data_IF_211341197801
#
_entry.id   IF_211341197801
#
_cell.length_a   1.000
_cell.length_b   1.000
_cell.length_c   1.000
_cell.angle_alpha   90.00
_cell.angle_beta   90.00
_cell.angle_gamma   90.00
#
_symmetry.space_group_name_H-M   'P 1'
#
loop_
_entity.id
_entity.type
_entity.pdbx_description
1 polymer ?
#
# COMPACT_ATOMS: atom_id res chain seq x y z
N UNK A 1 0.35 16.20 -3.16
CA UNK A 1 1.43 16.29 -1.43
C UNK A 1 0.65 16.83 -0.22
N UNK A 2 0.43 16.66 0.74
CA UNK A 2 0.16 17.21 1.98
C UNK A 2 0.39 18.71 1.84
N UNK A 3 -0.12 19.48 2.30
CA UNK A 3 0.77 20.84 1.79
C UNK A 3 1.32 20.89 3.45
N UNK A 4 0.44 20.09 4.31
CA UNK A 4 1.00 20.39 5.62
C UNK A 4 1.32 19.65 6.47
N UNK A 5 2.73 18.61 5.89
CA UNK A 5 3.16 17.49 6.31
C UNK A 5 3.71 17.61 7.54
N UNK A 6 2.93 17.19 8.75
CA UNK A 6 3.74 17.02 10.54
C UNK A 6 4.44 16.17 10.48
N UNK A 7 5.90 15.74 10.54
CA UNK A 7 6.46 14.63 10.52
C UNK A 7 6.28 13.94 11.58
N UNK A 8 5.69 14.36 12.92
CA UNK A 8 5.35 13.87 14.30
C UNK A 8 3.88 13.15 14.08
N UNK A 9 3.20 13.31 12.63
CA UNK A 9 1.86 12.48 12.74
C UNK A 9 1.76 12.08 11.88
N UNK A 10 1.34 10.59 11.81
CA UNK A 10 1.88 9.33 11.36
C UNK A 10 0.95 9.23 9.56
N UNK A 11 -0.25 10.35 9.69
CA UNK A 11 -0.56 10.76 8.97
C UNK A 11 -0.80 9.01 7.62
N UNK A 12 -1.73 8.12 8.10
CA UNK A 12 -2.10 6.60 7.96
C UNK A 12 -1.04 6.21 7.35
N UNK A 13 0.62 6.40 8.30
CA UNK A 13 1.97 5.48 8.23
C UNK A 13 1.70 4.81 9.78
N UNK A 14 1.65 3.57 9.99
CA UNK A 14 2.10 3.01 10.67
C UNK A 14 3.85 2.58 10.95
N UNK A 15 4.01 1.63 12.19
CA UNK A 15 5.32 0.93 12.06
C UNK A 15 4.72 -0.21 12.77
N UNK A 16 4.85 -1.22 12.36
CA UNK A 16 4.23 -2.68 12.84
C UNK A 16 5.05 -3.91 13.02
N UNK A 17 5.69 -4.10 14.45
CA UNK A 17 5.86 -5.27 14.69
C UNK A 17 5.50 -6.73 14.76
N UNK A 18 6.24 -7.32 13.67
CA UNK A 18 5.64 -9.24 13.57
C UNK A 18 5.77 -9.80 15.01
N UNK A 19 4.76 -10.93 14.89
CA UNK A 19 5.26 -12.09 15.97
C UNK A 19 6.40 -12.62 15.84
N UNK A 20 7.02 -13.68 16.67
CA UNK A 20 8.15 -14.52 16.17
C UNK A 20 8.14 -15.22 14.98
N UNK A 21 6.37 -15.67 14.56
CA UNK A 21 6.57 -16.27 13.40
C UNK A 21 6.49 -15.44 12.27
N UNK A 22 6.66 -14.15 12.23
CA UNK A 22 6.34 -13.62 11.05
C UNK A 22 5.21 -12.78 10.88
N UNK A 23 3.98 -12.87 11.47
CA UNK A 23 2.58 -12.74 11.02
C UNK A 23 2.34 -10.96 11.31
N UNK A 24 1.83 -10.36 11.12
CA UNK A 24 1.39 -9.08 11.41
C UNK A 24 -0.29 -9.04 10.89
N UNK A 25 -0.72 -7.84 11.80
CA UNK A 25 -2.22 -7.42 11.33
C UNK A 25 -2.15 -6.30 11.54
N UNK A 26 -2.92 -5.12 10.75
CA UNK A 26 -3.33 -3.78 11.03
C UNK A 26 -4.57 -3.76 10.69
N UNK A 27 -5.62 -2.42 10.91
CA UNK A 27 -6.16 -1.80 10.66
C UNK A 27 -6.25 -0.57 9.92
N UNK A 28 -6.82 0.08 8.50
CA UNK A 28 -6.17 0.76 7.83
C UNK A 28 -7.84 1.59 7.09
N UNK A 29 -7.44 2.61 6.49
CA UNK A 29 -8.98 2.64 5.44
C UNK A 29 -8.50 2.06 4.25
N UNK A 30 -9.60 1.97 3.46
CA UNK A 30 -9.29 1.47 2.34
C UNK A 30 -8.58 2.55 1.41
N UNK A 31 -7.08 2.27 0.46
CA UNK A 31 -6.78 3.14 -0.32
C UNK A 31 -7.50 3.51 -1.33
N UNK A 32 -7.10 4.54 -2.07
CA UNK A 32 -7.87 5.45 -3.29
C UNK A 32 -6.97 6.13 -4.32
N UNK A 33 -6.97 5.74 -5.46
CA UNK A 33 -6.41 6.27 -6.56
C UNK A 33 -6.29 8.05 -6.06
N UNK A 34 -5.15 8.15 -6.53
CA UNK A 34 -4.60 9.59 -6.36
C UNK A 34 -3.68 10.00 -7.68
N UNK A 35 -3.98 11.42 -7.99
CA UNK A 35 -2.88 12.12 -8.82
C UNK A 35 -1.61 12.16 -8.43
N UNK A 36 -0.74 12.02 -9.17
CA UNK A 36 0.87 12.52 -8.67
C UNK A 36 1.04 14.10 -9.04
N UNK A 37 1.92 14.31 -7.96
CA UNK A 37 1.67 16.04 -7.98
C UNK A 37 2.38 16.55 -9.35
N UNK A 38 1.50 17.23 -9.96
CA UNK A 38 1.57 18.07 -11.22
C UNK A 38 2.65 19.44 -10.93
N UNK A 39 3.62 19.55 -10.33
CA UNK A 39 3.81 21.16 -10.11
C UNK A 39 5.23 20.81 -10.22
N UNK A 40 6.21 21.49 -10.70
CA UNK A 40 7.34 22.04 -11.09
C UNK A 40 8.41 21.09 -11.58
N UNK A 41 9.41 20.41 -12.19
CA UNK A 41 9.98 19.63 -12.97
C UNK A 41 9.19 18.06 -13.39
N UNK A 42 8.13 18.23 -12.37
CA UNK A 42 8.27 16.90 -12.31
C UNK A 42 6.75 16.34 -13.10
N UNK A 43 6.05 17.97 -13.25
CA UNK A 43 4.70 17.51 -13.82
C UNK A 43 4.80 18.38 -15.01
N UNK A 44 5.68 18.83 -15.61
CA UNK A 44 6.50 19.07 -16.94
C UNK A 44 7.43 17.87 -17.42
N UNK A 45 7.65 17.24 -16.43
CA UNK A 45 8.02 15.70 -17.88
C UNK A 45 6.95 15.31 -17.86
N UNK A 46 5.81 14.67 -17.12
CA UNK A 46 4.96 13.83 -16.83
C UNK A 46 4.19 14.15 -18.40
N UNK A 47 3.72 15.71 -18.58
CA UNK A 47 3.18 16.37 -19.61
C UNK A 47 4.01 15.82 -20.69
N UNK A 48 4.82 16.38 -20.60
CA UNK A 48 5.80 16.41 -22.15
C UNK A 48 6.06 14.89 -22.33
N UNK A 49 5.69 13.93 -21.65
CA UNK A 49 5.94 12.28 -22.13
C UNK A 49 4.72 11.53 -22.20
N UNK A 50 3.86 10.96 -21.22
CA UNK A 50 2.69 10.08 -21.17
C UNK A 50 1.57 10.87 -21.36
N UNK A 51 1.42 11.85 -20.47
CA UNK A 51 0.30 12.54 -19.83
C UNK A 51 -0.46 11.83 -18.68
N UNK A 52 0.11 11.00 -18.11
CA UNK A 52 -0.77 10.07 -17.00
C UNK A 52 -0.19 10.52 -16.08
N UNK A 53 -1.07 10.75 -14.94
CA UNK A 53 -0.29 11.26 -13.78
C UNK A 53 -1.33 10.85 -12.96
N UNK A 54 -1.55 9.60 -12.52
CA UNK A 54 -2.61 9.19 -11.83
C UNK A 54 -1.84 7.70 -11.28
N UNK A 55 -2.16 7.21 -9.84
CA UNK A 55 -1.90 6.19 -9.51
C UNK A 55 -2.76 5.39 -9.10
N UNK A 56 -2.82 4.28 -9.14
CA UNK A 56 -3.73 3.13 -8.75
C UNK A 56 -4.23 3.12 -7.06
N UNK A 57 -5.46 2.72 -6.46
CA UNK A 57 -5.18 2.79 -5.19
C UNK A 57 -4.48 1.35 -4.71
N UNK A 58 -3.29 1.85 -3.53
CA UNK A 58 -2.30 1.22 -3.12
C UNK A 58 -2.33 1.39 -1.94
N UNK A 59 -0.98 0.59 -1.58
CA UNK A 59 -0.62 0.58 0.37
C UNK A 59 1.24 0.16 -0.02
N UNK A 60 1.39 1.35 0.78
CA UNK A 60 3.11 1.15 0.96
C UNK A 60 3.77 0.16 1.68
N UNK A 61 4.78 -0.80 1.59
CA UNK A 61 5.45 -1.60 2.65
C UNK A 61 6.88 -1.22 2.76
N UNK A 62 7.38 -1.20 3.73
CA UNK A 62 8.74 -1.08 3.86
C UNK A 62 8.91 -2.21 4.85
N UNK A 63 9.33 -3.50 4.59
CA UNK A 63 9.28 -4.82 5.36
C UNK A 63 11.59 -4.62 5.83
N UNK A 64 12.12 -4.80 7.14
CA UNK A 64 12.84 -5.58 7.34
C UNK A 64 12.74 -6.32 8.61
N UNK A 65 14.37 -6.77 8.17
CA UNK A 65 14.51 -8.12 8.95
C UNK A 65 16.13 -8.08 9.15
N UNK A 66 16.49 -8.68 10.41
CA UNK A 66 17.83 -9.12 10.80
C UNK A 66 18.87 -10.00 9.47
N UNK A 67 18.22 -10.60 8.48
CA UNK A 67 18.60 -11.85 8.01
C UNK A 67 18.48 -11.79 6.67
N UNK A 68 17.49 -10.89 6.08
CA UNK A 68 17.05 -10.66 4.76
C UNK A 68 17.50 -9.10 4.38
N UNK A 69 17.43 -8.76 3.11
CA UNK A 69 17.30 -7.31 2.59
C UNK A 69 16.01 -6.95 2.86
N UNK A 70 16.47 -5.57 2.97
CA UNK A 70 15.16 -4.89 3.53
C UNK A 70 14.06 -4.80 1.95
N UNK A 71 12.93 -4.72 2.12
CA UNK A 71 11.73 -4.66 1.04
C UNK A 71 11.39 -3.31 0.93
N UNK A 72 11.50 -2.71 -0.39
CA UNK A 72 10.32 -1.71 -0.57
C UNK A 72 9.21 -2.13 -1.36
N UNK A 73 7.82 -2.01 -1.36
CA UNK A 73 7.34 -2.31 -2.09
C UNK A 73 5.39 -1.72 -2.04
N UNK A 74 4.82 -1.76 -2.83
CA UNK A 74 3.84 -1.76 -2.85
C UNK A 74 2.71 -2.92 -3.09
N UNK A 75 1.52 -2.68 -2.84
CA UNK A 75 0.16 -3.49 -3.10
C UNK A 75 -0.91 -3.00 -3.61
N UNK A 76 -1.17 -3.43 -4.48
CA UNK A 76 -2.84 -2.74 -5.35
C UNK A 76 -4.20 -3.02 -5.18
N UNK A 77 -4.64 -2.66 -5.37
CA UNK A 77 -6.10 -2.90 -4.78
C UNK A 77 -7.19 -3.54 -6.34
N UNK A 78 -7.05 -5.09 -6.06
CA UNK A 78 -7.44 -5.24 -7.31
C UNK A 78 -9.13 -4.22 -8.20
N UNK A 79 -8.98 -4.05 -9.41
CA UNK A 79 -10.00 -3.25 -10.11
C UNK A 79 -9.97 -1.81 -9.72
N UNK A 80 -8.80 -1.35 -8.97
CA UNK A 80 -8.74 -0.21 -8.61
C UNK A 80 -8.70 0.80 -10.04
N UNK A 81 -9.14 2.00 -10.14
CA UNK A 81 -9.30 3.17 -11.35
C UNK A 81 -7.41 3.24 -10.99
N UNK A 82 -6.68 3.41 -13.08
CA UNK A 82 -5.62 3.64 -13.33
C UNK A 82 -4.64 2.27 -13.20
N UNK A 83 -5.08 1.27 -12.88
CA UNK A 83 -4.27 0.31 -12.50
C UNK A 83 -2.95 -0.49 -13.63
N UNK A 84 -4.17 0.12 -14.89
CA UNK A 84 -3.04 -0.48 -15.97
C UNK A 84 -2.09 0.78 -16.78
N UNK A 85 -2.52 1.99 -16.14
CA UNK A 85 -1.45 3.17 -16.37
C UNK A 85 -1.48 3.94 -15.07
N UNK A 86 -0.84 3.71 -14.34
CA UNK A 86 0.13 3.87 -13.06
C UNK A 86 1.26 4.82 -13.50
N UNK A 87 1.15 6.19 -12.83
CA UNK A 87 2.43 6.90 -13.41
C UNK A 87 3.53 6.79 -13.44
N UNK A 88 3.94 5.54 -11.65
CA UNK A 88 5.21 5.18 -11.63
C UNK A 88 5.81 3.81 -12.10
N UNK A 89 4.69 3.21 -13.12
CA UNK A 89 5.27 2.20 -13.36
C UNK A 89 5.51 1.13 -12.47
N UNK A 90 4.81 0.95 -11.26
CA UNK A 90 4.70 0.19 -10.48
C UNK A 90 4.20 -0.99 -10.33
N UNK A 91 2.95 -1.03 -10.67
CA UNK A 91 2.05 -2.38 -10.96
C UNK A 91 2.82 -3.35 -11.14
N UNK A 92 2.88 -4.51 -10.82
CA UNK A 92 3.23 -5.84 -11.19
C UNK A 92 2.05 -6.90 -10.88
N UNK A 93 1.75 -7.69 -11.97
CA UNK A 93 0.21 -8.64 -11.81
C UNK A 93 0.70 -9.20 -9.86
N UNK A 94 1.85 -9.88 -9.61
CA UNK A 94 1.89 -10.11 -8.88
C UNK A 94 1.82 -9.46 -6.97
N UNK A 95 1.96 -7.81 -7.14
CA UNK A 95 1.56 -7.08 -6.24
C UNK A 95 -0.55 -6.64 -6.24
N UNK A 96 -0.84 -7.14 -7.66
CA UNK A 96 -2.62 -6.80 -7.34
C UNK A 96 -3.19 -8.01 -6.45
N UNK A 97 -3.87 -7.54 -5.60
CA UNK A 97 -4.73 -8.24 -4.81
C UNK A 97 -5.89 -8.06 -4.58
N UNK A 98 -7.10 -9.39 -4.07
CA UNK A 98 -8.11 -8.88 -3.34
C UNK A 98 -8.59 -8.55 -2.79
N UNK A 99 -9.23 -6.99 -1.87
CA UNK A 99 -9.58 -7.13 -0.44
C UNK A 99 -10.90 -7.81 -0.69
N UNK A 100 -11.75 -8.65 0.44
CA UNK A 100 -12.20 -9.78 0.72
C UNK A 100 -13.37 -8.91 1.80
N UNK A 101 -14.33 -8.46 1.32
CA UNK A 101 -15.93 -7.97 2.11
C UNK A 101 -16.32 -9.02 2.96
N UNK A 102 -16.29 -8.36 4.28
CA UNK A 102 -17.03 -9.15 5.39
C UNK A 102 -18.14 -8.62 5.58
N UNK A 103 -19.37 -8.97 6.64
CA UNK A 103 -20.21 -8.39 6.77
C UNK A 103 -20.12 -8.34 8.39
N UNK A 104 -21.10 -7.65 9.26
CA UNK A 104 -20.89 -7.00 10.42
C UNK A 104 -20.34 -8.50 11.14
N UNK A 105 -19.75 -8.67 12.22
CA UNK A 105 -19.80 -9.97 13.15
C UNK A 105 -18.23 -9.89 13.68
N UNK A 106 -17.70 -10.61 14.18
CA UNK A 106 -16.31 -10.25 14.76
C UNK A 106 -15.21 -10.98 13.88
N UNK A 107 -14.12 -10.04 13.88
CA UNK A 107 -12.98 -9.89 12.79
C UNK A 107 -11.94 -11.15 13.74
N UNK A 108 -10.81 -11.52 12.78
CA UNK A 108 -10.21 -12.47 13.00
C UNK A 108 -9.06 -12.12 14.49
N UNK A 109 -9.38 -10.67 15.06
CA UNK A 109 -8.66 -9.99 15.98
C UNK A 109 -9.40 -9.76 17.21
N UNK A 110 -10.53 -10.37 16.82
CA UNK A 110 -11.58 -10.73 17.89
C UNK A 110 -12.45 -9.56 17.85
N UNK A 111 -12.11 -8.23 17.08
CA UNK A 111 -13.01 -6.67 17.62
C UNK A 111 -14.38 -6.99 16.43
N UNK A 112 -15.16 -6.49 17.45
CA UNK A 112 -16.74 -6.53 17.16
C UNK A 112 -16.72 -5.54 16.16
N UNK A 113 -17.25 -5.79 14.72
CA UNK A 113 -17.71 -5.09 13.42
C UNK A 113 -19.08 -4.32 13.40
N UNK A 114 -19.51 -3.41 13.51
CA UNK A 114 -20.52 -3.01 13.85
C UNK A 114 -21.36 -2.97 12.03
N UNK A 115 -20.20 -2.57 11.29
CA UNK A 115 -20.57 -2.74 9.62
C UNK A 115 -19.80 -3.54 8.69
N UNK A 116 -20.21 -3.57 7.29
CA UNK A 116 -18.63 -4.15 6.59
C UNK A 116 -18.11 -3.73 6.67
N UNK A 117 -17.13 -4.95 6.37
CA UNK A 117 -14.92 -4.31 6.23
C UNK A 117 -14.73 -5.39 5.03
N UNK A 118 -13.24 -4.85 4.93
CA UNK A 118 -12.29 -5.55 4.51
C UNK A 118 -11.22 -5.91 4.86
N UNK A 119 -10.52 -7.28 4.13
CA UNK A 119 -9.92 -7.42 4.17
C UNK A 119 -8.38 -8.50 3.27
N UNK A 120 -7.45 -8.09 3.45
CA UNK A 120 -6.63 -8.51 2.96
C UNK A 120 -5.67 -9.07 3.51
N UNK A 121 -5.23 -10.49 3.06
CA UNK A 121 -3.72 -11.26 3.70
C UNK A 121 -3.29 -11.43 2.28
N UNK A 122 -1.65 -10.75 2.62
CA UNK A 122 -0.10 -10.84 2.34
C UNK A 122 0.63 -11.11 2.30
N UNK A 123 1.87 -12.36 2.01
CA UNK A 123 2.90 -12.95 2.40
C UNK A 123 3.99 -12.09 2.05
N UNK A 124 4.75 -11.65 1.97
CA UNK A 124 5.94 -10.52 2.24
C UNK A 124 7.10 -12.31 1.77
N UNK A 125 7.43 -12.65 0.48
CA UNK A 125 9.10 -13.42 0.48
C UNK A 125 10.00 -12.78 0.40
N UNK A 126 10.91 -13.01 1.35
CA UNK A 126 12.11 -12.04 2.16
C UNK A 126 13.47 -12.93 0.99
N UNK A 127 14.39 -12.21 0.38
CA UNK A 127 15.61 -12.84 0.32
C UNK A 127 16.22 -12.86 0.95
N UNK A 128 17.14 -13.83 1.58
CA UNK A 128 18.00 -13.82 2.69
C UNK A 128 19.64 -12.84 2.01
N UNK A 129 20.21 -12.32 3.41
CA UNK A 129 21.00 -11.75 3.04
C UNK A 129 22.52 -12.45 2.73
N UNK A 130 23.25 -12.09 1.42
CA UNK A 130 24.18 -12.79 1.56
C UNK A 130 25.30 -13.08 2.17
N UNK A 131 25.18 -12.32 3.31
CA UNK A 131 26.33 -11.96 4.40
C UNK A 131 27.32 -12.94 5.33
#
# INVERSE_FOLDING_TARGET
>A
MQDNFDPEKMWGRGRIKCDPEGRYAFWSMMPTAYPAPMDAALGDLIRNTTGRYWRPAHLHFAVETKTADALATHIFVRGSEHIDCDVAFGVRPALITDFTEHGPGVAPDGREMNGPYRMLNYDFVMTRSGR
#
